data_IF_938434094177
#
_entry.id   IF_938434094177
#
_cell.length_a   1.000
_cell.length_b   1.000
_cell.length_c   1.000
_cell.angle_alpha   90.00
_cell.angle_beta   90.00
_cell.angle_gamma   90.00
#
_symmetry.space_group_name_H-M   'P 1'
#
loop_
_entity.id
_entity.type
_entity.pdbx_description
1 polymer ?
#
# COMPACT_ATOMS: atom_id res chain seq x y z
N UNK A 1 -5.97 29.52 -8.64
CA UNK A 1 -4.46 28.82 -9.58
C UNK A 1 -3.39 29.27 -8.53
N UNK A 2 -3.42 28.68 -7.57
CA UNK A 2 -1.30 28.28 -6.95
C UNK A 2 -1.21 26.48 -7.07
N UNK A 3 -0.23 26.82 -8.14
CA UNK A 3 0.52 25.99 -8.39
C UNK A 3 1.39 25.11 -7.18
N UNK A 4 1.54 24.44 -6.29
CA UNK A 4 2.16 23.85 -5.61
C UNK A 4 2.73 22.34 -6.48
N UNK A 5 3.77 22.97 -6.72
CA UNK A 5 5.28 21.71 -7.32
C UNK A 5 5.46 20.85 -6.44
N UNK A 6 5.10 19.58 -6.73
CA UNK A 6 5.82 18.34 -5.88
C UNK A 6 7.37 18.25 -6.41
N UNK A 7 8.14 18.55 -5.16
CA UNK A 7 9.68 18.73 -5.86
C UNK A 7 9.92 16.95 -6.26
N UNK A 8 10.41 16.95 -7.21
CA UNK A 8 11.01 16.19 -8.10
C UNK A 8 12.49 15.83 -7.12
N UNK A 9 13.22 14.67 -6.59
CA UNK A 9 13.97 14.34 -5.89
C UNK A 9 14.97 14.39 -7.50
N UNK A 10 16.00 14.95 -7.85
CA UNK A 10 16.63 14.27 -8.37
C UNK A 10 17.76 13.54 -7.83
N UNK A 11 17.96 12.36 -8.97
CA UNK A 11 19.04 11.66 -9.24
C UNK A 11 20.73 11.90 -8.82
N UNK A 12 21.06 12.02 -7.89
CA UNK A 12 22.80 11.74 -8.32
C UNK A 12 23.31 10.50 -8.20
N UNK A 13 23.48 10.47 -9.66
CA UNK A 13 24.65 9.04 -10.05
C UNK A 13 25.65 9.38 -9.84
N UNK A 14 26.16 8.26 -9.21
CA UNK A 14 27.64 8.23 -8.54
C UNK A 14 28.24 6.79 -9.40
N UNK A 15 28.89 7.78 -10.62
CA UNK A 15 29.72 6.22 -11.59
C UNK A 15 31.21 6.32 -10.34
N UNK A 16 31.55 5.03 -10.32
CA UNK A 16 32.69 4.61 -10.06
C UNK A 16 32.92 3.26 -10.43
N UNK A 17 34.16 3.27 -11.14
CA UNK A 17 34.51 2.41 -12.13
C UNK A 17 35.81 1.61 -11.09
N UNK A 18 36.24 0.58 -11.12
CA UNK A 18 37.89 -0.14 -11.05
C UNK A 18 37.56 -1.26 -10.44
N UNK A 19 37.91 -2.07 -11.65
CA UNK A 19 39.30 -2.99 -12.50
C UNK A 19 39.68 -4.09 -11.09
N UNK A 20 39.39 -4.95 -11.64
CA UNK A 20 40.60 -6.67 -11.59
C UNK A 20 40.99 -6.64 -10.59
N UNK A 21 41.09 -8.69 -10.65
CA UNK A 21 41.88 -9.31 -9.56
C UNK A 21 41.35 -10.76 -9.90
N UNK A 22 42.10 -11.29 -11.04
CA UNK A 22 42.15 -12.79 -11.08
C UNK A 22 43.62 -12.92 -9.92
N UNK A 23 43.37 -14.42 -9.51
CA UNK A 23 44.52 -15.43 -9.69
C UNK A 23 43.60 -16.59 -8.59
N UNK A 24 43.70 -17.74 -9.01
CA UNK A 24 44.01 -19.16 -9.31
C UNK A 24 44.69 -19.67 -8.10
N UNK A 25 44.25 -21.10 -8.07
CA UNK A 25 45.24 -22.23 -7.63
C UNK A 25 45.28 -22.75 -6.46
N UNK A 26 44.77 -23.99 -6.66
CA UNK A 26 45.32 -25.43 -5.52
C UNK A 26 44.75 -26.09 -5.07
N UNK A 27 44.82 -27.54 -5.35
CA UNK A 27 44.14 -28.51 -5.04
C UNK A 27 44.89 -29.10 -3.93
N UNK A 28 43.89 -29.95 -3.29
CA UNK A 28 44.88 -30.92 -2.96
C UNK A 28 43.62 -31.89 -2.05
N UNK A 29 43.27 -33.27 -2.39
CA UNK A 29 42.71 -34.72 -1.87
C UNK A 29 43.33 -34.91 -0.28
N UNK A 30 43.00 -35.30 0.43
CA UNK A 30 43.29 -36.40 0.96
C UNK A 30 41.97 -37.12 1.88
N UNK A 31 41.61 -38.58 1.82
CA UNK A 31 41.09 -39.21 2.26
C UNK A 31 41.25 -40.03 3.79
N UNK A 32 40.35 -40.40 4.50
CA UNK A 32 40.83 -41.30 5.66
C UNK A 32 39.28 -41.07 6.68
N UNK A 33 38.82 -42.29 6.64
CA UNK A 33 38.07 -43.78 7.04
C UNK A 33 37.39 -43.26 8.42
N UNK A 34 35.90 -43.72 8.47
CA UNK A 34 35.66 -44.47 9.71
C UNK A 34 36.22 -45.44 10.21
N UNK A 35 35.90 -45.81 11.56
CA UNK A 35 34.21 -46.98 12.03
C UNK A 35 33.61 -46.64 12.95
N UNK A 36 32.59 -46.95 13.06
CA UNK A 36 31.02 -47.28 13.57
C UNK A 36 31.59 -47.76 15.07
N UNK A 37 30.33 -47.46 15.94
CA UNK A 37 30.02 -48.08 17.07
C UNK A 37 28.49 -47.74 17.26
N UNK A 38 27.86 -48.75 17.29
CA UNK A 38 26.35 -48.56 17.28
C UNK A 38 26.04 -49.02 19.08
N UNK A 39 25.13 -48.23 19.78
CA UNK A 39 24.14 -48.73 20.74
C UNK A 39 22.90 -48.61 20.89
N UNK A 40 21.85 -49.51 20.37
CA UNK A 40 20.38 -48.94 20.61
C UNK A 40 19.69 -48.55 21.74
N UNK A 41 18.45 -48.73 22.00
CA UNK A 41 17.13 -48.54 22.60
C UNK A 41 16.86 -47.36 23.59
N UNK A 42 15.82 -46.90 23.85
CA UNK A 42 14.28 -47.35 23.36
C UNK A 42 13.70 -46.14 23.72
N UNK A 43 12.28 -46.24 23.13
CA UNK A 43 11.39 -45.44 22.81
C UNK A 43 10.46 -45.08 23.38
N UNK A 44 9.98 -43.78 23.68
CA UNK A 44 8.49 -43.08 23.66
C UNK A 44 8.57 -42.04 24.74
N UNK A 45 7.98 -40.91 24.08
CA UNK A 45 7.66 -40.40 24.20
C UNK A 45 6.37 -39.25 22.61
N UNK A 46 5.85 -39.71 22.14
CA UNK A 46 5.20 -39.48 20.80
C UNK A 46 3.95 -38.60 21.48
N UNK A 47 4.34 -37.71 21.86
CA UNK A 47 3.63 -36.31 22.03
C UNK A 47 3.75 -35.67 20.25
N UNK A 48 2.53 -35.31 19.97
CA UNK A 48 1.85 -35.11 18.40
C UNK A 48 2.08 -33.49 18.98
N UNK A 49 3.92 -33.80 18.18
CA UNK A 49 3.94 -31.90 17.67
C UNK A 49 3.61 -31.73 16.35
N UNK A 50 1.98 -31.52 16.24
CA UNK A 50 1.57 -30.58 15.43
C UNK A 50 3.63 -29.72 14.67
N UNK A 51 3.29 -30.00 13.48
CA UNK A 51 5.09 -29.78 12.81
C UNK A 51 4.31 -28.61 12.44
N UNK A 52 4.22 -27.26 13.39
CA UNK A 52 4.00 -26.06 12.73
C UNK A 52 5.11 -25.71 12.38
N UNK A 53 5.33 -25.57 10.80
CA UNK A 53 6.07 -25.37 10.27
C UNK A 53 6.59 -23.86 10.46
N UNK A 54 7.47 -23.27 11.44
CA UNK A 54 7.46 -22.20 11.45
C UNK A 54 7.22 -21.12 10.31
N UNK A 55 6.41 -20.20 9.83
CA UNK A 55 6.12 -19.38 8.65
C UNK A 55 7.80 -18.67 8.18
N UNK A 56 7.57 -18.65 6.63
CA UNK A 56 8.98 -18.22 6.05
C UNK A 56 9.95 -19.17 6.94
N UNK A 57 10.09 -20.14 7.30
CA UNK A 57 11.84 -20.94 7.78
C UNK A 57 12.80 -20.34 6.62
N UNK A 58 13.57 -19.79 7.42
CA UNK A 58 15.09 -19.74 6.48
C UNK A 58 14.85 -18.34 5.45
N UNK A 59 13.54 -17.65 5.79
CA UNK A 59 13.47 -16.20 4.97
C UNK A 59 14.48 -15.04 5.85
N UNK A 60 14.96 -13.93 5.82
CA UNK A 60 15.07 -12.90 6.26
C UNK A 60 13.81 -11.82 6.50
N UNK A 61 14.09 -11.03 7.67
CA UNK A 61 12.64 -10.03 7.24
C UNK A 61 12.84 -9.32 6.13
N UNK A 62 13.63 -9.01 5.67
CA UNK A 62 13.57 -8.05 4.16
C UNK A 62 12.90 -9.03 3.32
N UNK A 63 13.68 -10.07 3.41
CA UNK A 63 12.98 -10.85 2.07
C UNK A 63 11.49 -11.65 1.91
N UNK A 64 11.06 -11.27 3.32
CA UNK A 64 9.83 -11.81 3.81
C UNK A 64 8.87 -10.33 3.09
N UNK A 65 9.20 -9.01 3.86
CA UNK A 65 8.65 -7.87 3.39
C UNK A 65 8.95 -7.71 2.03
N UNK A 66 9.36 -8.04 1.21
CA UNK A 66 9.91 -7.94 -0.23
C UNK A 66 8.63 -8.91 -1.10
N UNK A 67 8.76 -10.18 -0.23
CA UNK A 67 7.48 -11.31 -1.11
C UNK A 67 5.99 -10.90 -0.70
N UNK A 68 5.77 -10.35 0.85
CA UNK A 68 4.84 -9.92 0.56
C UNK A 68 3.70 -8.82 -0.05
N UNK A 69 5.06 -7.40 -0.01
CA UNK A 69 4.88 -6.42 -0.74
C UNK A 69 4.67 -7.05 -2.31
N UNK A 70 5.16 -7.48 -3.18
CA UNK A 70 5.45 -8.99 -4.58
C UNK A 70 3.83 -9.19 -4.87
N UNK A 71 3.44 -10.25 -2.97
CA UNK A 71 1.98 -10.57 -3.67
C UNK A 71 0.81 -9.81 -3.07
N UNK A 72 0.60 -8.56 -2.62
CA UNK A 72 0.09 -7.98 -2.41
C UNK A 72 -0.33 -6.99 -3.78
N UNK A 73 0.74 -6.41 -4.36
CA UNK A 73 0.87 -5.78 -5.79
C UNK A 73 0.61 -6.47 -6.72
N UNK A 74 1.27 -8.00 -6.31
CA UNK A 74 0.32 -8.95 -7.47
C UNK A 74 -0.97 -9.27 -7.54
N UNK A 75 -1.91 -9.39 -6.17
CA UNK A 75 -3.23 -9.25 -6.29
C UNK A 75 -4.04 -9.11 -7.21
N UNK A 76 -5.07 -9.79 -7.85
CA UNK A 76 -5.66 -9.15 -9.06
C UNK A 76 -7.10 -8.51 -8.56
N UNK A 77 -6.81 -7.50 -6.75
CA UNK A 77 -7.92 -6.53 -7.09
C UNK A 77 -7.74 -6.61 -5.61
N UNK A 78 -7.77 -5.51 -4.39
CA UNK A 78 -7.77 -5.58 -3.02
C UNK A 78 -8.88 -4.64 -2.99
N UNK A 79 -8.89 -4.44 -1.26
CA UNK A 79 -9.34 -3.43 -0.79
C UNK A 79 -8.17 -2.43 0.12
N UNK A 80 -7.85 -1.50 0.30
CA UNK A 80 -6.57 -0.60 1.31
C UNK A 80 -7.90 0.58 2.24
N UNK A 81 -7.74 0.29 3.20
CA UNK A 81 -7.87 1.33 4.06
C UNK A 81 -6.91 2.00 4.99
N UNK A 82 -6.99 3.57 5.54
CA UNK A 82 -5.81 4.24 5.51
C UNK A 82 -6.12 5.77 6.33
N UNK A 83 -5.61 5.53 7.60
CA UNK A 83 -5.67 7.15 8.13
C UNK A 83 -3.94 7.68 7.96
N UNK A 84 -3.90 8.24 7.28
CA UNK A 84 -2.83 9.26 7.12
C UNK A 84 -3.00 10.99 7.45
N UNK A 85 -1.80 11.18 8.73
CA UNK A 85 -1.89 12.63 8.69
C UNK A 85 -1.48 13.43 7.12
N UNK A 86 -2.56 14.77 7.37
CA UNK A 86 -1.92 15.65 5.85
C UNK A 86 -1.51 16.71 6.21
N UNK A 87 -0.31 17.07 6.28
CA UNK A 87 0.46 18.36 7.16
C UNK A 87 0.19 19.47 6.39
N UNK A 88 -0.62 19.76 4.74
CA UNK A 88 -1.12 20.69 4.02
C UNK A 88 -2.30 21.33 4.70
N UNK A 89 -3.39 20.50 4.94
CA UNK A 89 -4.27 20.53 5.34
C UNK A 89 -4.29 20.97 7.23
N UNK A 90 -3.55 20.68 7.88
CA UNK A 90 -2.94 19.87 8.99
C UNK A 90 -4.46 19.12 9.44
N UNK A 91 -4.91 18.17 8.39
CA UNK A 91 -5.99 17.59 8.83
C UNK A 91 -5.39 16.21 9.22
N UNK A 92 -6.80 15.06 8.43
CA UNK A 92 -6.15 13.41 8.62
C UNK A 92 -6.79 13.27 6.89
N UNK A 93 -6.06 12.26 5.93
CA UNK A 93 -6.53 11.95 4.96
C UNK A 93 -7.29 10.82 5.24
N UNK A 94 -8.53 10.42 5.17
CA UNK A 94 -9.14 8.77 5.19
C UNK A 94 -9.35 8.09 3.98
N UNK A 95 -8.61 7.24 3.97
CA UNK A 95 -8.72 6.30 2.88
C UNK A 95 -10.25 5.23 3.03
N UNK A 96 -10.49 4.55 1.97
CA UNK A 96 -11.52 3.43 1.94
C UNK A 96 -11.67 3.23 0.31
N UNK A 97 -10.56 2.81 -0.38
CA UNK A 97 -11.01 2.17 -1.59
C UNK A 97 -10.78 0.96 -1.97
N UNK A 98 -11.42 0.22 -2.71
CA UNK A 98 -11.29 -1.08 -3.41
C UNK A 98 -10.85 -0.61 -5.09
N UNK A 99 -9.85 -1.64 -5.44
CA UNK A 99 -8.80 -1.51 -6.91
C UNK A 99 -8.81 -2.59 -6.85
N UNK A 100 -8.16 -2.69 -8.94
CA UNK A 100 -8.07 -3.97 -9.33
C UNK A 100 -6.82 -3.62 -10.16
N UNK A 101 -6.11 -4.78 -10.72
CA UNK A 101 -5.09 -4.45 -11.79
C UNK A 101 -5.83 -3.64 -13.12
N UNK A 102 -6.47 -3.97 -13.50
CA UNK A 102 -7.25 -2.69 -14.68
C UNK A 102 -7.38 -1.42 -14.49
N UNK A 103 -6.91 -0.89 -13.34
CA UNK A 103 -6.89 0.52 -12.29
C UNK A 103 -8.29 0.18 -12.41
N UNK A 104 -9.56 -0.03 -12.48
CA UNK A 104 -10.40 0.29 -11.65
C UNK A 104 -10.52 0.13 -10.08
N UNK A 105 -11.13 1.32 -9.71
CA UNK A 105 -11.12 1.45 -8.11
C UNK A 105 -12.99 1.86 -7.69
N UNK A 106 -13.17 2.06 -6.69
CA UNK A 106 -14.17 2.55 -6.34
C UNK A 106 -14.20 2.34 -4.55
N UNK A 107 -14.72 3.76 -3.88
CA UNK A 107 -14.90 3.88 -2.69
C UNK A 107 -14.78 5.67 -2.35
N UNK A 108 -13.85 5.77 -1.11
CA UNK A 108 -14.28 7.35 -0.73
C UNK A 108 -12.60 7.53 0.04
N UNK A 109 -12.53 9.23 -0.20
CA UNK A 109 -11.23 9.69 0.46
C UNK A 109 -11.76 10.79 1.25
N UNK A 110 -11.49 10.91 2.81
CA UNK A 110 -12.14 12.21 3.67
C UNK A 110 -10.87 12.61 3.91
N UNK A 111 -11.09 13.94 3.57
CA UNK A 111 -10.06 15.39 4.18
C UNK A 111 -10.30 15.60 5.27
N UNK A 112 -10.03 15.30 6.47
CA UNK A 112 -10.42 15.96 8.00
C UNK A 112 -11.53 16.26 8.22
N UNK A 113 -11.91 17.92 8.17
CA UNK A 113 -12.82 18.19 8.31
C UNK A 113 -13.17 19.03 7.05
N UNK A 114 -12.70 18.70 6.35
CA UNK A 114 -12.69 19.74 4.90
C UNK A 114 -14.02 18.84 3.55
N UNK A 115 -14.75 17.70 4.37
CA UNK A 115 -15.65 16.87 3.80
C UNK A 115 -15.22 15.44 3.09
N UNK A 116 -15.69 14.97 2.04
CA UNK A 116 -15.33 13.69 1.73
C UNK A 116 -15.94 13.64 0.18
N UNK A 117 -15.24 13.05 -0.80
CA UNK A 117 -15.16 12.21 -1.56
C UNK A 117 -15.83 11.12 -2.12
N UNK A 118 -17.01 10.51 -2.47
CA UNK A 118 -17.31 9.05 -3.19
C UNK A 118 -16.57 9.18 -4.59
N UNK A 119 -15.84 8.14 -5.09
CA UNK A 119 -15.41 8.19 -6.45
C UNK A 119 -15.91 6.53 -6.77
N UNK A 120 -15.74 6.43 -8.37
CA UNK A 120 -15.95 5.23 -9.17
C UNK A 120 -15.08 5.80 -10.57
N UNK A 121 -13.71 5.07 -10.60
CA UNK A 121 -12.85 5.33 -11.42
C UNK A 121 -13.24 3.60 -12.16
N UNK A 122 -13.67 3.59 -13.71
CA UNK A 122 -14.17 2.46 -14.64
C UNK A 122 -13.39 3.34 -15.98
N UNK A 123 -12.64 1.86 -16.35
CA UNK A 123 -11.87 2.30 -17.79
C UNK A 123 -11.62 3.48 -17.59
N UNK A 124 -11.45 4.93 -18.66
CA UNK A 124 -11.43 6.07 -18.68
C UNK A 124 -11.90 7.06 -18.25
N UNK A 125 -12.50 6.63 -17.38
CA UNK A 125 -14.10 7.47 -16.37
C UNK A 125 -13.80 7.35 -15.07
N UNK A 126 -13.64 9.05 -14.81
CA UNK A 126 -13.99 9.14 -13.11
C UNK A 126 -15.34 9.58 -12.82
N UNK A 127 -15.63 8.96 -11.90
CA UNK A 127 -17.24 9.63 -11.29
C UNK A 127 -16.33 10.06 -10.20
N UNK A 128 -17.16 10.86 -9.43
CA UNK A 128 -17.15 11.99 -7.89
C UNK A 128 -18.56 12.21 -7.87
N UNK A 129 -18.62 12.38 -6.48
CA UNK A 129 -19.62 12.75 -5.94
C UNK A 129 -19.02 13.39 -4.49
N UNK A 130 -18.99 14.69 -4.57
CA UNK A 130 -18.49 15.34 -3.21
C UNK A 130 -19.86 16.08 -2.38
N UNK A 131 -19.21 15.78 -1.06
CA UNK A 131 -20.28 16.53 -0.18
C UNK A 131 -19.96 17.73 0.32
N UNK A 132 -20.78 18.06 0.69
CA UNK A 132 -21.35 20.10 0.99
C UNK A 132 -19.92 20.56 1.34
N UNK A 133 -19.21 19.97 2.22
CA UNK A 133 -18.32 20.39 3.21
C UNK A 133 -16.80 20.90 2.31
N UNK A 134 -16.63 19.37 1.73
CA UNK A 134 -15.93 19.73 0.39
C UNK A 134 -15.85 20.38 -0.70
N UNK A 135 -16.86 20.77 -1.13
CA UNK A 135 -17.29 21.89 -1.98
C UNK A 135 -16.90 23.49 -1.46
N UNK A 136 -17.28 23.27 0.14
CA UNK A 136 -17.15 24.59 0.47
C UNK A 136 -15.41 25.17 0.76
N UNK A 137 -15.08 23.58 1.23
CA UNK A 137 -13.63 23.50 1.16
C UNK A 137 -12.69 24.03 0.10
N UNK A 138 -12.92 23.53 -0.80
CA UNK A 138 -12.13 23.64 -2.32
C UNK A 138 -12.30 24.76 -2.61
N UNK A 139 -13.79 25.49 -2.45
CA UNK A 139 -13.92 27.37 -3.05
C UNK A 139 -13.95 28.03 -1.75
N UNK A 140 -12.49 28.19 -0.90
CA UNK A 140 -12.17 29.08 0.24
C UNK A 140 -11.84 30.39 -0.43
N UNK A 141 -11.94 31.29 -0.35
CA UNK A 141 -11.97 32.84 -1.23
C UNK A 141 -12.76 33.37 -1.93
N UNK A 142 -13.32 32.57 -2.42
CA UNK A 142 -14.49 32.46 -3.94
C UNK A 142 -15.69 33.64 -3.04
N UNK A 143 -16.67 33.92 -3.93
CA UNK A 143 -17.33 34.47 -3.66
C UNK A 143 -18.80 33.97 -2.92
N UNK A 144 -19.46 34.17 -1.83
CA UNK A 144 -19.95 33.44 -1.15
C UNK A 144 -21.28 32.54 -2.30
N UNK A 145 -22.20 33.69 -3.16
CA UNK A 145 -22.63 32.96 -4.11
C UNK A 145 -22.54 32.37 -4.86
N UNK A 146 -21.22 32.62 -5.55
CA UNK A 146 -20.65 31.74 -6.66
C UNK A 146 -20.14 30.33 -6.09
N UNK A 147 -20.21 30.31 -4.52
CA UNK A 147 -20.03 29.05 -3.53
C UNK A 147 -21.42 28.40 -3.32
N UNK A 148 -21.88 28.79 -3.06
CA UNK A 148 -23.55 28.16 -2.95
C UNK A 148 -24.05 27.83 -4.32
N UNK A 149 -23.84 28.66 -5.34
CA UNK A 149 -24.25 28.47 -6.67
C UNK A 149 -23.76 26.54 -7.28
N UNK A 150 -22.26 26.82 -6.70
CA UNK A 150 -21.81 25.44 -6.68
C UNK A 150 -22.01 24.15 -6.15
N UNK A 151 -22.61 24.84 -4.87
CA UNK A 151 -22.60 23.38 -3.47
C UNK A 151 -24.28 23.31 -4.26
N UNK A 152 -25.18 23.82 -4.14
CA UNK A 152 -26.50 23.83 -5.08
C UNK A 152 -26.17 22.55 -6.38
N UNK A 153 -25.50 23.02 -7.06
CA UNK A 153 -24.99 22.13 -8.89
C UNK A 153 -24.95 20.55 -8.34
N UNK A 154 -24.03 20.82 -7.40
CA UNK A 154 -22.67 19.37 -7.50
C UNK A 154 -22.86 18.60 -6.20
N UNK A 155 -23.44 19.00 -4.91
CA UNK A 155 -23.36 18.43 -3.64
C UNK A 155 -24.39 17.62 -3.51
N UNK A 156 -23.81 16.31 -3.16
CA UNK A 156 -24.50 14.57 -3.59
C UNK A 156 -25.22 14.24 -4.72
N UNK A 157 -24.24 14.88 -5.99
CA UNK A 157 -24.67 14.90 -7.24
C UNK A 157 -23.49 14.10 -7.86
N UNK A 158 -23.27 12.97 -8.42
CA UNK A 158 -22.53 12.69 -9.35
C UNK A 158 -22.09 12.96 -10.83
N UNK A 159 -21.18 13.50 -10.51
CA UNK A 159 -20.00 13.70 -11.69
C UNK A 159 -19.41 13.21 -12.31
N UNK A 160 -19.07 13.30 -13.46
CA UNK A 160 -17.93 12.81 -14.34
C UNK A 160 -17.32 13.43 -15.03
N UNK A 161 -16.28 13.18 -15.23
CA UNK A 161 -14.40 13.62 -16.34
C UNK A 161 -14.07 12.42 -16.61
N UNK A 162 -13.28 12.80 -17.66
CA UNK A 162 -11.65 11.29 -17.95
C UNK A 162 -11.05 11.61 -17.20
N UNK A 163 -10.65 10.56 -16.67
CA UNK A 163 -9.71 9.87 -15.79
C UNK A 163 -7.92 10.50 -16.07
N UNK A 164 -7.97 11.01 -17.08
CA UNK A 164 -6.63 11.55 -17.57
C UNK A 164 -7.08 12.68 -17.82
N UNK A 165 -7.44 13.95 -17.07
CA UNK A 165 -7.73 15.17 -17.11
C UNK A 165 -6.99 15.93 -16.25
N UNK A 166 -6.34 16.63 -15.81
CA UNK A 166 -5.43 17.88 -14.78
C UNK A 166 -6.28 17.21 -13.63
N UNK A 167 -7.13 17.92 -13.69
CA UNK A 167 -7.99 17.84 -12.06
C UNK A 167 -8.53 16.43 -12.00
N UNK A 168 -8.71 15.51 -12.88
CA UNK A 168 -9.19 14.15 -12.09
C UNK A 168 -7.62 12.99 -11.76
N UNK A 169 -6.62 13.95 -12.49
CA UNK A 169 -5.29 12.77 -12.27
C UNK A 169 -4.67 12.68 -10.23
N UNK A 170 -4.74 14.00 -9.89
CA UNK A 170 -4.90 13.38 -8.33
C UNK A 170 -5.51 12.34 -7.69
N UNK A 171 -6.81 12.78 -7.55
CA UNK A 171 -7.69 11.49 -7.50
C UNK A 171 -7.43 10.43 -7.72
N UNK A 172 -7.31 10.48 -9.55
CA UNK A 172 -7.24 9.47 -10.21
C UNK A 172 -5.71 8.14 -9.63
N UNK A 173 -4.63 8.70 -8.95
CA UNK A 173 -3.29 8.44 -8.30
C UNK A 173 -3.72 7.34 -7.17
N UNK A 174 -5.11 7.36 -6.44
CA UNK A 174 -5.59 6.82 -5.46
C UNK A 174 -5.97 5.65 -5.91
N UNK A 175 -6.09 5.32 -7.43
CA UNK A 175 -6.25 4.06 -7.72
C UNK A 175 -5.55 3.54 -8.34
N UNK A 176 -4.26 3.37 -8.29
CA UNK A 176 -2.85 2.80 -8.46
C UNK A 176 -2.14 2.47 -7.60
N UNK A 177 -2.12 1.09 -7.04
CA UNK A 177 -1.63 0.40 -5.78
C UNK A 177 -0.04 0.51 -5.75
N UNK A 178 0.43 0.88 -7.17
CA UNK A 178 2.24 1.12 -7.08
C UNK A 178 2.34 2.43 -6.72
N UNK A 179 1.37 3.40 -7.15
CA UNK A 179 1.51 4.49 -6.29
C UNK A 179 1.27 5.10 -4.89
N UNK A 180 0.40 4.15 -4.32
CA UNK A 180 -0.15 4.37 -3.07
C UNK A 180 0.76 3.82 -2.13
N UNK A 181 1.62 2.34 -2.40
CA UNK A 181 2.37 1.83 -1.62
C UNK A 181 3.99 2.45 -1.86
N UNK A 182 4.43 3.40 -2.86
CA UNK A 182 5.36 4.22 -3.05
C UNK A 182 6.59 3.32 -3.29
N UNK A 183 7.01 4.42 -2.47
CA UNK A 183 8.98 3.29 -2.08
C UNK A 183 8.86 2.37 -1.13
N UNK A 184 7.25 2.03 -0.50
CA UNK A 184 7.36 0.98 0.84
C UNK A 184 8.33 -0.20 0.45
N UNK A 185 8.43 -0.62 -0.49
CA UNK A 185 8.90 -1.69 -1.33
C UNK A 185 10.52 -1.23 -1.40
N UNK A 186 11.17 -0.21 -1.57
CA UNK A 186 12.74 0.08 -1.73
C UNK A 186 13.85 0.00 -0.65
N UNK A 187 13.13 0.46 0.34
CA UNK A 187 13.74 0.13 1.86
C UNK A 187 13.73 -1.18 2.71
N UNK A 188 13.19 -2.24 2.46
CA UNK A 188 12.40 -3.15 3.22
C UNK A 188 13.81 -4.38 3.08
N UNK A 189 14.82 -4.30 2.80
CA UNK A 189 16.24 -5.55 2.89
C UNK A 189 16.15 -5.34 4.48
N UNK A 190 16.02 -4.55 5.26
CA UNK A 190 16.64 -4.46 6.20
C UNK A 190 15.81 -4.58 7.36
N UNK A 191 14.62 -5.24 6.92
CA UNK A 191 13.52 -5.71 8.33
C UNK A 191 13.94 -6.52 9.16
N UNK A 192 13.25 -6.53 10.20
CA UNK A 192 13.73 -7.55 10.87
C UNK A 192 12.33 -8.44 11.76
N UNK A 193 12.48 -9.67 11.24
CA UNK A 193 11.54 -10.44 11.73
C UNK A 193 11.19 -10.66 13.36
N UNK A 194 10.03 -10.13 13.85
CA UNK A 194 9.33 -9.85 14.55
C UNK A 194 8.82 -11.09 15.57
N UNK A 195 7.52 -11.45 15.62
CA UNK A 195 6.46 -12.26 16.80
C UNK A 195 5.06 -12.55 15.49
N UNK A 196 5.19 -14.02 16.16
CA UNK A 196 3.75 -14.26 15.20
C UNK A 196 2.41 -13.87 16.20
N UNK A 197 1.59 -13.41 15.41
CA UNK A 197 0.51 -12.36 16.04
C UNK A 197 -0.98 -12.68 15.08
N UNK A 198 -2.14 -12.51 15.34
CA UNK A 198 -3.58 -12.53 14.70
C UNK A 198 -3.69 -11.10 14.44
N UNK A 199 -3.92 -10.84 13.50
CA UNK A 199 -4.68 -9.15 12.97
C UNK A 199 -5.93 -9.34 12.37
N UNK A 200 -7.43 -9.09 13.22
CA UNK A 200 -8.59 -9.26 12.52
C UNK A 200 -8.81 -10.55 12.35
N UNK A 201 -8.28 -11.55 13.14
CA UNK A 201 -8.40 -13.24 13.01
C UNK A 201 -7.81 -14.00 12.08
N UNK A 202 -6.53 -13.32 11.56
CA UNK A 202 -5.99 -14.09 10.21
C UNK A 202 -4.55 -13.81 11.15
N UNK A 203 -3.91 -15.02 11.07
CA UNK A 203 -2.34 -15.30 11.41
C UNK A 203 -1.81 -14.37 10.47
N UNK A 204 -0.75 -13.80 11.72
CA UNK A 204 0.30 -12.77 10.74
C UNK A 204 1.92 -13.18 11.22
N UNK A 205 2.67 -12.53 10.95
CA UNK A 205 4.25 -12.56 11.37
C UNK A 205 4.54 -10.87 11.34
N UNK A 206 4.55 -10.54 12.38
CA UNK A 206 5.34 -8.52 12.28
C UNK A 206 6.41 -8.84 12.06
N UNK A 207 6.76 -7.62 11.33
CA UNK A 207 8.39 -7.38 10.76
C UNK A 207 8.23 -6.36 11.06
N UNK A 208 9.57 -5.48 11.60
CA UNK A 208 9.67 -3.91 11.90
C UNK A 208 11.01 -3.75 11.41
N UNK A 209 11.00 -2.32 10.35
CA UNK A 209 11.85 -2.03 9.88
C UNK A 209 12.66 -0.44 10.15
N UNK A 210 13.44 -0.02 11.07
CA UNK A 210 14.38 0.90 11.28
C UNK A 210 14.85 1.65 10.72
N UNK A 211 14.39 3.10 9.92
CA UNK A 211 15.01 3.95 9.90
C UNK A 211 15.37 5.39 10.17
N UNK A 212 16.36 5.87 10.90
CA UNK A 212 17.20 6.74 11.88
C UNK A 212 15.93 6.70 12.76
N UNK A 213 14.94 7.63 12.64
CA UNK A 213 14.09 7.70 14.00
C UNK A 213 12.73 7.57 13.72
N UNK A 214 12.69 6.72 12.54
CA UNK A 214 11.23 6.17 11.67
C UNK A 214 11.45 4.71 12.07
N UNK A 215 9.93 4.04 12.17
CA UNK A 215 9.57 2.42 12.36
C UNK A 215 8.67 2.50 11.57
N UNK A 216 8.40 1.47 10.72
CA UNK A 216 7.96 0.97 9.98
C UNK A 216 7.48 -0.42 10.68
N UNK A 217 6.35 -0.93 10.70
CA UNK A 217 5.74 -2.51 11.38
C UNK A 217 4.89 -2.71 9.98
N UNK A 218 4.85 -4.03 9.58
CA UNK A 218 4.91 -4.88 8.22
C UNK A 218 3.74 -5.82 9.07
N UNK A 219 2.84 -6.27 8.54
CA UNK A 219 1.85 -7.30 9.11
C UNK A 219 1.83 -8.08 7.64
N UNK A 220 2.57 -9.25 7.81
CA UNK A 220 2.27 -10.08 6.98
C UNK A 220 1.33 -11.86 7.30
N UNK A 221 0.76 -12.08 5.80
CA UNK A 221 -0.32 -13.39 6.52
C UNK A 221 0.70 -14.28 6.37
N UNK A 222 0.57 -15.48 7.25
CA UNK A 222 1.64 -16.89 7.40
C UNK A 222 0.75 -18.06 7.10
N UNK A 223 -0.73 -17.50 6.44
CA UNK A 223 -1.59 -18.35 5.73
C UNK A 223 -2.05 -17.94 4.40
N UNK A 224 -1.76 -18.92 4.03
CA UNK A 224 -2.06 -18.64 2.45
C UNK A 224 -1.47 -18.23 1.38
N UNK A 225 -1.53 -16.61 0.45
CA UNK A 225 -0.46 -16.02 -0.04
C UNK A 225 -0.20 -14.93 1.02
N UNK A 226 1.05 -14.74 1.37
CA UNK A 226 1.73 -13.98 2.11
C UNK A 226 1.62 -12.30 1.66
N UNK A 227 0.71 -11.88 2.01
CA UNK A 227 0.02 -10.53 1.72
C UNK A 227 0.41 -9.59 2.75
N UNK A 228 0.25 -8.50 2.42
CA UNK A 228 0.83 -7.53 3.94
C UNK A 228 -0.93 -7.13 3.95
N UNK A 229 -0.96 -7.62 5.15
CA UNK A 229 -1.86 -7.22 5.90
C UNK A 229 -2.51 -5.68 6.34
N UNK A 230 -1.07 -5.50 6.86
CA UNK A 230 -1.30 -3.64 7.24
C UNK A 230 0.04 -3.50 7.56
N UNK A 231 0.25 -1.99 6.89
CA UNK A 231 1.43 -1.18 7.01
C UNK A 231 1.10 -0.11 8.70
N UNK A 232 1.74 0.04 9.77
CA UNK A 232 1.98 0.81 10.77
C UNK A 232 3.14 2.03 10.73
N UNK A 233 3.46 3.16 10.48
CA UNK A 233 4.51 3.97 10.55
C UNK A 233 4.02 5.43 11.75
N UNK A 234 5.53 5.29 12.15
CA UNK A 234 5.59 6.14 13.14
C UNK A 234 6.70 7.32 12.88
N UNK A 235 6.88 7.40 11.42
CA UNK A 235 7.57 8.73 10.70
C UNK A 235 7.11 9.54 11.12
N UNK A 236 8.15 10.92 11.04
CA UNK A 236 7.83 11.84 11.68
C UNK A 236 7.01 12.34 10.35
N UNK A 237 7.69 11.88 8.11
CA UNK A 237 7.64 13.05 7.51
C UNK A 237 5.87 11.69 7.13
N UNK A 238 5.63 10.38 7.25
CA UNK A 238 4.74 9.87 7.21
C UNK A 238 4.22 9.17 8.01
N UNK A 239 3.32 9.70 8.73
CA UNK A 239 3.20 8.74 10.17
C UNK A 239 1.25 8.22 9.43
N UNK A 240 1.18 7.02 9.89
CA UNK A 240 -0.06 6.89 9.42
C UNK A 240 -0.52 4.96 9.63
N UNK A 241 -1.22 4.65 9.10
CA UNK A 241 -1.75 3.01 9.14
C UNK A 241 -2.51 2.88 7.92
N UNK A 242 -2.27 1.79 6.98
CA UNK A 242 -3.06 1.48 6.27
C UNK A 242 -3.29 -0.11 5.92
N UNK A 243 -4.27 -0.39 6.14
CA UNK A 243 -4.73 -1.85 6.17
C UNK A 243 -5.35 -2.02 5.24
N UNK A 244 -4.93 -3.68 4.74
CA UNK A 244 -5.50 -4.25 3.04
C UNK A 244 -6.01 -5.47 3.07
N UNK A 245 -7.23 -6.03 3.15
CA UNK A 245 -8.26 -6.87 3.19
C UNK A 245 -8.96 -7.19 1.40
N UNK A 246 -9.75 -8.03 1.45
CA UNK A 246 -10.60 -7.99 0.36
C UNK A 246 -9.54 -8.49 -1.12
N UNK A 247 -8.81 -9.37 -0.62
CA UNK A 247 -7.89 -9.91 -1.81
C UNK A 247 -8.95 -10.21 -2.60
N UNK A 248 -8.72 -10.31 -3.55
CA UNK A 248 -9.47 -10.87 -5.13
C UNK A 248 -10.78 -10.84 -5.04
N UNK A 249 -11.41 -10.11 -4.25
CA UNK A 249 -12.65 -9.82 -4.48
C UNK A 249 -13.50 -8.90 -5.45
N UNK A 250 -14.29 -9.14 -6.28
CA UNK A 250 -14.89 -7.97 -7.06
C UNK A 250 -14.94 -7.01 -6.92
N UNK A 251 -13.94 -5.39 -7.12
CA UNK A 251 -14.10 -4.08 -7.27
C UNK A 251 -15.82 -3.41 -7.49
N UNK A 252 -16.36 -2.96 -6.72
CA UNK A 252 -17.68 -2.45 -7.25
C UNK A 252 -17.56 -1.14 -8.11
N UNK A 253 -17.16 -1.24 -9.19
CA UNK A 253 -16.33 -0.11 -10.10
C UNK A 253 -17.51 0.43 -11.45
N UNK A 254 -18.93 -0.07 -11.48
CA UNK A 254 -19.82 0.14 -12.13
C UNK A 254 -20.30 1.65 -11.98
N UNK A 255 -21.01 2.00 -13.28
CA UNK A 255 -21.44 3.31 -13.19
C UNK A 255 -22.62 3.69 -12.17
N UNK A 256 -22.50 4.49 -11.77
CA UNK A 256 -23.09 5.14 -10.87
C UNK A 256 -24.55 5.67 -10.92
N UNK A 257 -25.52 4.91 -10.22
CA UNK A 257 -26.99 5.18 -10.76
C UNK A 257 -27.72 6.66 -10.60
N UNK A 258 -28.71 7.25 -11.32
CA UNK A 258 -29.21 8.34 -11.24
C UNK A 258 -28.76 9.49 -12.08
N UNK A 259 -28.98 10.45 -11.93
CA UNK A 259 -28.55 12.34 -12.45
C UNK A 259 -27.00 11.82 -12.47
N UNK A 260 -26.44 12.21 -13.71
CA UNK A 260 -24.40 12.61 -13.83
C UNK A 260 -24.57 13.69 -14.42
N UNK A 261 -23.75 14.47 -13.97
CA UNK A 261 -23.12 16.01 -14.31
C UNK A 261 -21.98 15.71 -15.16
N UNK A 262 -22.40 16.33 -16.37
CA UNK A 262 -20.71 15.60 -17.09
C UNK A 262 -20.02 17.09 -17.38
N UNK A 263 -18.92 17.16 -16.25
CA UNK A 263 -18.37 18.15 -16.52
C UNK A 263 -17.56 18.35 -17.82
N UNK A 264 -17.35 17.01 -18.41
CA UNK A 264 -16.32 17.61 -19.62
C UNK A 264 -17.15 18.43 -20.83
N UNK A 265 -18.64 18.52 -21.03
CA UNK A 265 -19.29 18.94 -21.67
C UNK A 265 -19.44 20.48 -20.99
N UNK A 266 -19.56 21.44 -20.04
CA UNK A 266 -18.96 22.29 -19.13
C UNK A 266 -17.99 23.11 -19.56
N UNK A 267 -16.75 22.49 -20.14
CA UNK A 267 -15.84 23.19 -20.51
C UNK A 267 -15.30 23.76 -21.86
#
# INVERSE_FOLDING_TARGET
MRRTALAALCLVAVTGAGLTGCQSGGDTASAGSQPASEQAKDPKNSKDSKDTKEPFAGLSGGEITERALAATTGAPSLRFTGEIPDEESGGTLRLDLALDKKGDCAGTLGLGDEGEVELIKSGGTLYAKYDEAFLRAQSEGEPQADVDAVVEMMAGTWTKMAATGADAEDIAGFCDLDEVLGDAGNGSSDATRGKATTLDGTPALTLTEQDGKDRYTFYVATEGEPYLLRLESTSAADPGTITFTDFGKPVPAGKPEGEILDLDALG
#
